data_IF_245125054605
#
_entry.id   IF_245125054605
#
_cell.length_a   1.000
_cell.length_b   1.000
_cell.length_c   1.000
_cell.angle_alpha   90.00
_cell.angle_beta   90.00
_cell.angle_gamma   90.00
#
_symmetry.space_group_name_H-M   'P 1'
#
loop_
_entity.id
_entity.type
_entity.pdbx_description
1 polymer ?
#
# COMPACT_ATOMS: atom_id res chain seq x y z
N UNK A 1 -6.92 -7.28 5.25
CA UNK A 1 -7.39 -6.52 4.21
C UNK A 1 -8.22 -5.88 4.54
N UNK A 2 -7.04 -4.38 4.61
CA UNK A 2 -8.70 -3.10 5.11
C UNK A 2 -9.63 -2.45 3.99
N UNK A 3 -10.96 -3.01 4.25
CA UNK A 3 -11.88 -2.16 3.43
C UNK A 3 -11.66 -1.10 3.37
N UNK A 4 -11.46 -0.48 1.68
CA UNK A 4 -11.47 0.62 1.40
C UNK A 4 -12.72 1.01 1.28
N UNK A 5 -12.98 1.46 2.94
CA UNK A 5 -14.32 2.32 2.69
C UNK A 5 -14.25 3.83 1.77
N UNK A 6 -14.58 3.32 0.15
CA UNK A 6 -14.75 4.12 -0.90
C UNK A 6 -16.22 5.01 -0.95
N UNK A 7 -15.95 6.47 -0.24
CA UNK A 7 -17.58 6.77 -0.26
C UNK A 7 -17.32 7.65 -1.56
N UNK A 8 -17.78 6.98 -2.87
CA UNK A 8 -17.71 8.21 -3.92
C UNK A 8 -18.66 9.09 -3.99
N UNK A 9 -18.66 10.30 -5.11
CA UNK A 9 -19.78 10.66 -5.31
C UNK A 9 -21.02 9.73 -5.68
N UNK A 10 -21.97 10.65 -4.68
CA UNK A 10 -23.41 10.15 -5.08
C UNK A 10 -24.03 10.43 -6.60
N UNK A 11 -24.29 9.82 -7.11
CA UNK A 11 -24.49 10.14 -8.56
C UNK A 11 -26.43 10.97 -8.80
N UNK A 12 -27.16 11.63 -9.14
CA UNK A 12 -26.16 12.77 -9.78
C UNK A 12 -25.56 13.61 -9.51
N UNK A 13 -23.86 14.18 -9.96
CA UNK A 13 -23.39 14.98 -9.01
C UNK A 13 -24.22 16.36 -9.79
N UNK A 14 -23.63 16.96 -8.91
CA UNK A 14 -23.97 19.19 -8.61
C UNK A 14 -22.59 19.44 -9.53
N UNK A 15 -23.55 20.14 -10.77
CA UNK A 15 -21.91 21.01 -11.40
C UNK A 15 -21.54 22.47 -10.58
N UNK A 16 -19.91 22.29 -10.94
CA UNK A 16 -19.04 22.96 -10.60
C UNK A 16 -18.39 23.84 -10.95
N UNK A 17 -18.46 25.51 -11.17
CA UNK A 17 -18.13 26.07 -12.43
C UNK A 17 -17.92 25.79 -13.96
N UNK A 18 -17.19 25.35 -14.21
CA UNK A 18 -16.68 24.66 -15.75
C UNK A 18 -17.07 23.24 -15.77
N UNK A 19 -17.39 22.40 -14.69
CA UNK A 19 -17.40 20.98 -14.38
C UNK A 19 -18.85 20.76 -14.68
N UNK A 20 -19.41 19.86 -15.31
CA UNK A 20 -20.47 19.59 -15.43
C UNK A 20 -21.25 18.36 -14.41
N UNK A 21 -22.47 18.26 -14.48
CA UNK A 21 -23.21 17.44 -13.58
C UNK A 21 -23.13 16.46 -14.36
N UNK A 22 -22.72 15.13 -13.45
CA UNK A 22 -22.86 13.72 -14.56
C UNK A 22 -23.83 12.73 -13.92
N UNK A 23 -24.33 12.09 -14.24
CA UNK A 23 -25.57 11.26 -14.03
C UNK A 23 -24.89 10.15 -13.62
N UNK A 24 -23.81 9.56 -14.33
CA UNK A 24 -23.21 8.09 -13.82
C UNK A 24 -21.38 8.52 -13.80
N UNK A 25 -20.92 7.10 -13.25
CA UNK A 25 -19.77 7.15 -13.19
C UNK A 25 -18.79 7.28 -14.38
N UNK A 26 -19.39 6.34 -15.34
CA UNK A 26 -18.70 6.03 -16.48
C UNK A 26 -18.80 7.28 -17.40
N UNK A 27 -19.74 8.26 -16.91
CA UNK A 27 -20.03 9.53 -17.87
C UNK A 27 -19.10 10.62 -16.96
N UNK A 28 -18.78 10.53 -15.91
CA UNK A 28 -17.81 11.22 -15.01
C UNK A 28 -16.35 10.93 -15.78
N UNK A 29 -16.56 9.41 -16.03
CA UNK A 29 -15.06 9.28 -16.65
C UNK A 29 -14.31 9.38 -17.99
N UNK A 30 -15.50 9.47 -19.10
CA UNK A 30 -15.47 9.85 -20.04
C UNK A 30 -15.36 11.34 -20.52
N UNK A 31 -15.60 11.83 -19.34
CA UNK A 31 -15.12 13.53 -19.37
C UNK A 31 -13.84 13.87 -19.00
N UNK A 32 -13.09 13.18 -17.93
CA UNK A 32 -12.10 13.64 -17.52
C UNK A 32 -10.67 12.94 -18.45
N UNK A 33 -11.58 11.91 -19.48
CA UNK A 33 -10.24 11.34 -20.27
C UNK A 33 -10.60 12.09 -21.12
N UNK A 34 -11.34 12.39 -21.22
CA UNK A 34 -11.49 13.39 -22.79
C UNK A 34 -10.61 15.30 -22.66
N UNK A 35 -10.82 15.50 -21.68
CA UNK A 35 -10.46 17.06 -20.62
C UNK A 35 -8.92 17.31 -20.17
N UNK A 36 -8.46 17.82 -20.25
CA UNK A 36 -7.32 18.21 -19.42
C UNK A 36 -7.42 18.54 -17.90
N UNK A 37 -7.01 18.27 -17.05
CA UNK A 37 -7.14 18.35 -15.56
C UNK A 37 -7.01 19.70 -15.83
N UNK A 38 -5.78 20.29 -16.04
CA UNK A 38 -5.01 21.24 -15.51
C UNK A 38 -6.08 22.55 -16.23
N UNK A 39 -7.04 22.38 -16.84
CA UNK A 39 -7.76 23.26 -17.36
C UNK A 39 -9.02 23.66 -16.31
N UNK A 40 -9.23 23.01 -14.92
CA UNK A 40 -10.05 22.63 -13.62
C UNK A 40 -9.46 23.17 -12.73
N UNK A 41 -7.65 23.17 -12.58
CA UNK A 41 -6.90 23.58 -11.14
C UNK A 41 -7.58 24.78 -10.42
N UNK A 42 -8.41 25.69 -10.77
CA UNK A 42 -8.88 26.91 -9.81
C UNK A 42 -10.72 26.35 -9.89
N UNK A 43 -10.89 25.23 -10.24
CA UNK A 43 -11.90 25.03 -9.52
C UNK A 43 -12.21 23.70 -8.77
N UNK A 44 -10.89 23.05 -8.45
CA UNK A 44 -10.24 21.86 -7.80
C UNK A 44 -9.49 22.35 -6.65
N UNK A 45 -9.72 21.09 -5.91
CA UNK A 45 -8.83 20.92 -4.68
C UNK A 45 -7.68 20.35 -4.63
N UNK A 46 -6.38 20.24 -4.07
CA UNK A 46 -5.63 18.88 -3.79
C UNK A 46 -6.44 17.63 -3.14
N UNK A 47 -6.45 16.87 -3.55
CA UNK A 47 -6.95 15.70 -2.85
C UNK A 47 -5.86 15.52 -2.12
N UNK A 48 -5.43 15.25 -0.63
CA UNK A 48 -4.82 14.44 0.51
C UNK A 48 -4.74 13.33 0.25
N UNK A 49 -3.81 12.34 -0.64
CA UNK A 49 -3.43 11.12 -0.67
C UNK A 49 -3.28 10.49 0.56
N UNK A 50 -3.61 10.14 1.62
CA UNK A 50 -2.64 8.82 2.68
C UNK A 50 -1.95 8.43 1.95
N UNK A 51 -0.86 8.15 1.58
CA UNK A 51 0.12 7.07 1.10
C UNK A 51 -0.10 6.19 2.65
N UNK A 52 -0.02 5.08 2.33
CA UNK A 52 -0.02 4.43 3.59
C UNK A 52 1.55 4.94 4.48
N UNK A 53 1.20 5.66 5.77
CA UNK A 53 2.64 6.05 6.25
C UNK A 53 2.72 4.59 7.19
N UNK A 54 3.69 3.67 6.87
CA UNK A 54 3.86 2.64 7.75
C UNK A 54 4.80 1.27 6.85
N UNK A 55 5.46 1.69 5.73
CA UNK A 55 6.44 0.84 5.86
C UNK A 55 7.18 0.46 7.02
N UNK A 56 7.02 -0.55 6.46
CA UNK A 56 7.67 -1.00 8.19
C UNK A 56 9.67 -0.78 7.49
N UNK A 57 10.33 -0.03 8.84
CA UNK A 57 11.77 0.00 8.80
C UNK A 57 12.40 -1.08 7.95
N UNK A 58 13.13 -0.67 6.79
CA UNK A 58 14.04 -1.39 5.79
C UNK A 58 15.21 -2.03 6.64
N UNK A 59 15.84 -3.07 6.65
CA UNK A 59 17.19 -3.36 6.91
C UNK A 59 17.69 -4.16 5.93
N UNK A 60 18.37 -3.86 5.52
CA UNK A 60 19.28 -4.71 4.70
C UNK A 60 20.46 -5.51 5.05
N UNK A 61 20.73 -6.91 5.07
CA UNK A 61 21.40 -7.78 5.49
C UNK A 61 22.29 -8.59 4.64
N UNK A 62 23.19 -8.75 4.95
CA UNK A 62 24.02 -9.06 4.09
C UNK A 62 24.67 -10.61 4.36
N UNK A 63 24.13 -11.83 3.69
CA UNK A 63 24.59 -13.55 4.19
C UNK A 63 25.39 -13.65 3.45
N UNK A 64 26.42 -14.61 3.36
CA UNK A 64 27.53 -15.52 2.94
C UNK A 64 26.29 -16.17 1.60
N UNK A 65 26.92 -16.49 0.45
CA UNK A 65 25.65 -17.05 -0.90
C UNK A 65 25.75 -18.22 0.01
N UNK A 66 26.10 -19.44 0.57
CA UNK A 66 25.68 -20.78 1.31
C UNK A 66 24.31 -20.80 2.28
N UNK A 67 24.43 -19.24 2.60
CA UNK A 67 23.81 -19.52 4.12
C UNK A 67 22.37 -18.39 3.31
N UNK A 68 22.80 -17.62 2.60
CA UNK A 68 21.51 -17.42 1.51
C UNK A 68 21.08 -17.97 0.51
N UNK A 69 21.47 -18.86 -0.33
CA UNK A 69 20.79 -20.08 -0.79
C UNK A 69 19.86 -21.39 0.27
N UNK A 70 20.46 -21.32 1.55
CA UNK A 70 20.33 -22.07 2.26
C UNK A 70 18.60 -21.59 2.55
N UNK A 71 18.55 -20.80 3.13
CA UNK A 71 17.75 -19.53 4.03
C UNK A 71 16.45 -19.64 2.40
N UNK A 72 16.84 -19.61 1.25
CA UNK A 72 15.77 -19.54 0.16
C UNK A 72 15.39 -21.18 -0.09
N UNK A 73 15.98 -22.08 0.14
CA UNK A 73 15.55 -23.33 0.06
C UNK A 73 14.66 -24.00 0.86
N UNK A 74 14.75 -23.72 2.45
CA UNK A 74 13.95 -23.42 3.50
C UNK A 74 12.66 -23.05 3.47
N UNK A 75 13.03 -21.78 2.96
CA UNK A 75 11.47 -20.75 2.90
C UNK A 75 10.74 -21.41 1.76
N UNK A 76 10.97 -21.84 0.57
CA UNK A 76 10.75 -22.58 -0.35
C UNK A 76 9.79 -23.54 -0.12
N UNK A 77 10.41 -24.71 0.63
CA UNK A 77 9.90 -25.87 1.59
C UNK A 77 8.68 -25.67 1.91
N UNK A 78 8.94 -24.52 2.71
CA UNK A 78 7.63 -23.92 3.67
C UNK A 78 6.38 -23.33 2.90
N UNK A 79 7.01 -22.84 1.85
CA UNK A 79 6.24 -22.17 1.05
C UNK A 79 5.57 -20.57 1.49
N UNK A 80 6.57 -19.78 1.96
CA UNK A 80 7.25 -18.79 2.34
C UNK A 80 7.95 -17.88 1.41
N UNK A 81 8.26 -16.87 1.34
CA UNK A 81 9.48 -15.65 1.11
C UNK A 81 10.42 -15.89 1.46
N UNK A 82 11.24 -16.04 1.40
CA UNK A 82 12.84 -15.43 2.04
C UNK A 82 12.67 -14.90 3.48
N UNK A 83 12.56 -13.42 3.21
CA UNK A 83 12.00 -12.30 3.68
C UNK A 83 11.26 -12.94 4.72
N UNK A 84 10.13 -13.34 4.51
CA UNK A 84 9.14 -13.97 5.73
C UNK A 84 9.60 -14.39 6.81
N UNK A 85 10.37 -15.61 6.22
CA UNK A 85 10.85 -16.78 7.01
C UNK A 85 12.03 -15.69 7.95
N UNK A 86 12.82 -15.38 7.49
CA UNK A 86 14.10 -14.14 7.98
C UNK A 86 13.25 -13.12 8.79
N UNK A 87 12.33 -12.97 9.02
CA UNK A 87 11.09 -11.62 9.52
C UNK A 87 10.83 -12.92 11.10
N UNK A 88 10.25 -13.94 10.72
CA UNK A 88 9.80 -15.14 12.05
C UNK A 88 10.72 -15.55 12.68
N UNK A 89 11.81 -15.90 12.22
CA UNK A 89 12.48 -16.23 13.16
C UNK A 89 13.41 -15.35 13.72
N UNK A 90 13.74 -13.95 13.30
CA UNK A 90 14.06 -12.50 14.15
C UNK A 90 13.64 -12.46 15.40
N UNK A 91 11.88 -11.94 15.00
CA UNK A 91 10.96 -12.29 15.98
C UNK A 91 10.44 -12.89 17.21
N UNK A 92 10.93 -14.83 16.63
CA UNK A 92 11.25 -15.46 17.45
C UNK A 92 12.23 -15.63 18.46
N UNK A 93 13.52 -14.84 17.94
CA UNK A 93 15.31 -14.90 18.62
C UNK A 93 14.77 -13.65 19.75
N UNK A 94 14.24 -12.11 19.18
CA UNK A 94 14.10 -11.84 20.00
C UNK A 94 13.00 -12.00 21.30
N UNK A 95 11.93 -12.65 21.20
CA UNK A 95 11.12 -13.14 22.21
C UNK A 95 11.82 -14.11 23.51
N UNK A 96 12.88 -14.98 22.71
CA UNK A 96 13.33 -15.69 23.48
C UNK A 96 14.57 -14.83 24.50
N UNK A 97 15.36 -13.70 24.06
CA UNK A 97 16.33 -12.88 24.60
C UNK A 97 15.44 -12.09 25.65
N UNK A 98 14.29 -11.82 25.12
CA UNK A 98 13.63 -10.84 26.31
C UNK A 98 13.19 -12.16 27.40
N UNK A 99 12.81 -13.00 27.20
CA UNK A 99 12.70 -13.51 28.57
C UNK A 99 13.86 -14.50 29.18
N UNK A 100 14.95 -14.11 28.59
CA UNK A 100 15.93 -14.85 28.84
C UNK A 100 16.95 -13.27 29.83
N UNK A 101 16.07 -12.24 29.67
CA UNK A 101 16.61 -10.98 30.47
C UNK A 101 15.53 -10.30 31.77
N UNK A 102 14.50 -10.89 31.73
CA UNK A 102 13.50 -11.25 32.87
C UNK A 102 13.35 -12.30 33.80
N UNK A 103 14.59 -13.40 33.70
CA UNK A 103 14.47 -14.19 34.85
C UNK A 103 16.05 -13.76 35.69
#
# INVERSE_FOLDING_TARGET
>A
MSERNYKGPTYPTEAHGSIPAFNSYEEEAEFWDTHDFTDFKQETQSAKVKAPTGLSANVQVRFEPDTDSELAAIAREQGLKKATLIRIWVLERLRQERNRHAS
#
